data_IF_863121844116
#
_entry.id   IF_863121844116
#
_cell.length_a   1.000
_cell.length_b   1.000
_cell.length_c   1.000
_cell.angle_alpha   90.00
_cell.angle_beta   90.00
_cell.angle_gamma   90.00
#
_symmetry.space_group_name_H-M   'P 1'
#
loop_
_entity.id
_entity.type
_entity.pdbx_description
1 polymer ?
#
# COMPACT_ATOMS: atom_id res chain seq x y z
N UNK A 1 0.46 -4.96 -12.24
CA UNK A 1 0.12 -3.46 -12.19
C UNK A 1 0.81 -2.76 -11.58
N UNK A 2 1.26 -0.75 -11.56
CA UNK A 2 2.29 -0.47 -10.28
C UNK A 2 1.10 -0.02 -10.11
N UNK A 3 1.03 0.38 -8.76
CA UNK A 3 -0.02 1.31 -7.86
C UNK A 3 0.63 2.04 -6.76
N UNK A 4 0.16 3.52 -6.45
CA UNK A 4 0.78 4.74 -5.84
C UNK A 4 -0.47 4.29 -4.52
N UNK A 5 -0.33 3.97 -3.58
CA UNK A 5 -1.02 4.27 -2.26
C UNK A 5 -0.58 5.15 -1.39
N UNK A 6 -1.58 6.27 -1.41
CA UNK A 6 -1.37 7.42 -0.56
C UNK A 6 -1.85 7.04 1.17
N UNK A 7 -1.43 7.26 2.48
CA UNK A 7 -1.72 6.88 3.54
C UNK A 7 -1.83 5.44 3.39
N UNK A 8 -0.59 4.68 3.31
CA UNK A 8 -0.36 3.41 3.48
C UNK A 8 0.07 2.30 4.76
N UNK A 9 0.64 3.49 5.79
CA UNK A 9 0.74 3.44 6.64
C UNK A 9 -0.23 3.58 7.99
N UNK A 10 -2.06 3.89 7.01
CA UNK A 10 -3.15 3.72 7.79
C UNK A 10 -3.86 2.21 7.99
N UNK A 11 -5.06 1.83 8.72
CA UNK A 11 -5.25 1.41 9.45
C UNK A 11 -5.66 0.26 8.22
N UNK A 12 -6.44 0.70 6.91
CA UNK A 12 -7.10 -0.26 5.54
C UNK A 12 -5.37 0.31 4.66
N UNK A 13 -5.25 1.11 4.48
CA UNK A 13 -3.70 1.64 3.93
C UNK A 13 -2.91 0.34 4.10
N UNK A 14 -2.40 -0.14 5.20
CA UNK A 14 -1.44 -1.28 5.80
C UNK A 14 -2.11 -2.44 5.04
N UNK A 15 -3.68 -2.73 5.51
CA UNK A 15 -4.08 -3.88 4.86
C UNK A 15 -3.90 -4.02 3.23
N UNK A 16 -4.16 -3.46 2.96
CA UNK A 16 -5.13 -3.04 1.40
C UNK A 16 -3.36 -2.91 0.70
N UNK A 17 -2.18 -2.39 1.44
CA UNK A 17 -0.67 -2.78 0.52
C UNK A 17 -0.38 -3.76 0.26
N UNK A 18 -0.65 -5.02 2.07
CA UNK A 18 -0.05 -6.43 2.04
C UNK A 18 -0.94 -7.33 1.23
N UNK A 19 -2.13 -6.90 1.30
CA UNK A 19 -3.03 -7.87 -0.21
C UNK A 19 -2.44 -7.35 -1.93
N UNK A 20 -2.42 -6.34 -2.00
CA UNK A 20 -1.80 -6.11 -3.06
C UNK A 20 -0.27 -6.41 -3.56
N UNK A 21 0.63 -6.79 -2.28
CA UNK A 21 1.53 -6.95 -2.95
C UNK A 21 1.85 -8.40 -2.89
N UNK A 22 1.64 -9.24 -1.61
CA UNK A 22 1.28 -10.66 -1.11
C UNK A 22 0.36 -11.40 -2.04
N UNK A 23 -0.71 -10.99 -1.80
CA UNK A 23 -1.71 -12.17 -2.52
C UNK A 23 -2.16 -11.56 -4.33
N UNK A 24 -1.85 -10.58 -4.82
CA UNK A 24 -1.71 -9.86 -6.10
C UNK A 24 -0.70 -9.75 -6.44
N UNK A 25 0.59 -9.61 -6.19
CA UNK A 25 2.01 -9.60 -6.87
C UNK A 25 2.32 -8.11 -7.53
N UNK A 26 1.06 -7.27 -7.01
CA UNK A 26 1.67 -5.70 -8.04
C UNK A 26 2.47 -5.01 -6.94
N UNK A 27 3.58 -4.37 -7.96
CA UNK A 27 4.25 -3.19 -7.26
C UNK A 27 4.08 -1.99 -6.93
N UNK A 28 4.00 -1.69 -5.54
CA UNK A 28 2.85 -1.02 -4.65
C UNK A 28 4.50 0.43 -4.25
N UNK A 29 4.25 1.45 -4.48
CA UNK A 29 4.78 2.53 -3.89
C UNK A 29 3.69 2.90 -2.92
N UNK A 30 4.63 3.37 -1.59
CA UNK A 30 3.72 3.72 -0.85
C UNK A 30 4.41 5.24 -0.47
N UNK A 31 3.22 6.37 -0.19
CA UNK A 31 3.45 7.59 0.21
C UNK A 31 2.69 7.79 1.46
N UNK A 32 3.17 8.04 1.94
CA UNK A 32 2.50 8.58 3.56
C UNK A 32 3.31 9.42 4.47
N UNK A 33 2.57 10.60 5.16
CA UNK A 33 3.28 11.69 6.06
C UNK A 33 2.83 11.09 7.41
N UNK A 34 3.67 9.88 7.69
CA UNK A 34 4.06 9.67 9.55
C UNK A 34 4.07 10.95 10.16
N UNK A 35 3.45 10.80 11.02
CA UNK A 35 3.07 12.41 12.11
C UNK A 35 3.57 11.68 13.49
#
# INVERSE_FOLDING_TARGET
>A
MRVLVTGGCGFIGSALVLHLVQDLGHEVLTVDAMT
#
